data_IF_968972969233
#
_entry.id   IF_968972969233
#
_cell.length_a   1.000
_cell.length_b   1.000
_cell.length_c   1.000
_cell.angle_alpha   90.00
_cell.angle_beta   90.00
_cell.angle_gamma   90.00
#
_symmetry.space_group_name_H-M   'P 1'
#
loop_
_entity.id
_entity.type
_entity.pdbx_description
1 polymer ?
#
# COMPACT_ATOMS: atom_id res chain seq x y z
N UNK A 1 -4.64 -1.68 3.24
CA UNK A 1 -3.50 -1.58 2.47
C UNK A 1 -2.85 -0.37 1.64
N UNK A 2 -3.14 0.07 0.88
CA UNK A 2 -2.89 1.00 0.37
C UNK A 2 -2.48 1.97 1.16
N UNK A 3 -3.33 2.78 1.92
CA UNK A 3 -2.77 3.52 3.12
C UNK A 3 -1.45 3.29 4.09
N UNK A 4 -1.37 1.91 4.37
CA UNK A 4 -0.13 1.60 4.91
C UNK A 4 1.05 1.70 4.40
N UNK A 5 0.94 1.46 3.05
CA UNK A 5 1.88 1.69 1.94
C UNK A 5 2.11 2.69 1.88
N UNK A 6 1.43 3.45 1.72
CA UNK A 6 1.77 5.15 1.59
C UNK A 6 2.54 6.07 2.88
N UNK A 7 2.36 5.18 3.85
CA UNK A 7 2.39 5.56 5.55
C UNK A 7 3.95 4.94 5.56
N UNK A 8 4.56 3.86 4.76
CA UNK A 8 6.09 3.75 4.84
C UNK A 8 6.73 4.71 5.14
N UNK A 9 7.17 5.72 4.13
CA UNK A 9 8.34 7.16 4.53
C UNK A 9 8.10 7.56 5.72
N UNK A 10 6.69 7.56 6.66
CA UNK A 10 7.05 8.06 7.67
C UNK A 10 7.74 7.30 8.71
N UNK A 11 8.08 5.86 8.85
CA UNK A 11 8.69 5.29 9.61
C UNK A 11 10.39 5.80 9.78
N UNK A 12 10.78 5.79 7.98
CA UNK A 12 12.08 6.21 7.77
C UNK A 12 12.51 7.49 8.42
N UNK A 13 11.24 8.48 7.83
CA UNK A 13 11.63 9.74 8.38
C UNK A 13 11.67 10.08 9.86
N UNK A 14 10.88 9.42 10.58
CA UNK A 14 11.13 9.62 12.03
C UNK A 14 12.69 9.09 12.40
N UNK A 15 12.29 7.83 12.13
CA UNK A 15 14.10 7.24 12.31
C UNK A 15 15.62 8.39 11.82
N UNK A 16 14.66 9.11 10.65
CA UNK A 16 16.27 9.58 10.40
C UNK A 16 16.52 10.93 11.55
N UNK A 17 15.29 11.68 11.77
CA UNK A 17 15.41 12.60 12.84
C UNK A 17 15.62 12.48 14.14
N UNK A 18 14.85 11.17 14.26
CA UNK A 18 14.90 10.54 15.64
C UNK A 18 15.49 9.27 16.22
N UNK A 19 16.73 8.42 15.62
CA UNK A 19 17.38 7.56 15.37
C UNK A 19 16.99 6.71 16.80
N UNK A 20 17.01 6.81 18.00
CA UNK A 20 16.86 6.00 19.12
C UNK A 20 15.42 6.34 19.82
N UNK A 21 14.25 6.68 18.83
CA UNK A 21 13.69 6.57 19.29
C UNK A 21 13.03 4.97 19.10
N UNK A 22 11.80 4.45 19.61
CA UNK A 22 11.13 3.50 19.47
C UNK A 22 9.65 3.69 18.82
N UNK A 23 9.43 3.24 17.53
CA UNK A 23 8.52 3.40 16.84
C UNK A 23 7.66 2.19 16.84
N UNK A 24 6.36 2.66 17.32
CA UNK A 24 5.72 1.23 17.38
C UNK A 24 4.39 1.80 16.25
N UNK A 25 3.59 0.65 15.30
CA UNK A 25 2.90 0.41 14.29
C UNK A 25 1.35 0.11 14.91
N UNK A 26 0.45 0.40 14.82
CA UNK A 26 -1.21 -0.07 14.86
C UNK A 26 -1.44 -0.37 13.68
N UNK A 27 -2.31 -1.74 13.51
CA UNK A 27 -2.19 -2.24 12.27
C UNK A 27 -3.07 -3.13 12.27
N UNK A 28 -3.64 -3.22 11.63
CA UNK A 28 -5.05 -4.38 11.34
C UNK A 28 -4.75 -6.01 10.69
N UNK A 29 -5.08 -6.94 11.78
CA UNK A 29 -4.35 -8.09 11.96
C UNK A 29 -3.95 -8.75 9.89
N UNK A 30 -4.95 -8.82 9.29
CA UNK A 30 -4.73 -8.49 7.80
C UNK A 30 -3.37 -8.49 6.98
N UNK A 31 -2.96 -7.20 7.64
CA UNK A 31 -1.55 -6.15 7.08
C UNK A 31 -0.58 -6.49 7.90
N UNK A 32 -0.28 -7.17 8.75
CA UNK A 32 0.78 -6.97 9.47
C UNK A 32 1.85 -7.24 9.23
N UNK A 33 2.24 -8.05 7.66
CA UNK A 33 3.36 -8.19 7.30
C UNK A 33 4.22 -6.85 6.17
N UNK A 34 3.22 -5.87 6.22
CA UNK A 34 3.61 -4.96 5.31
C UNK A 34 3.99 -3.73 6.15
N UNK A 35 4.08 -3.25 7.78
CA UNK A 35 4.93 -2.79 7.97
C UNK A 35 6.30 -3.57 8.88
N UNK A 36 6.13 -4.94 8.65
CA UNK A 36 7.33 -5.83 8.82
C UNK A 36 8.01 -5.97 8.21
N UNK A 37 7.59 -5.11 6.81
CA UNK A 37 9.19 -4.96 5.59
C UNK A 37 9.91 -3.99 5.45
N UNK A 38 10.09 -2.97 6.67
CA UNK A 38 10.29 -2.11 6.91
C UNK A 38 11.04 -2.21 8.31
N UNK A 39 12.66 -2.15 8.47
CA UNK A 39 13.28 -2.23 9.75
C UNK A 39 13.29 -0.99 10.27
N UNK A 40 12.91 0.26 10.30
CA UNK A 40 12.42 1.12 10.92
C UNK A 40 11.17 1.40 11.68
N UNK A 41 10.32 0.02 11.72
CA UNK A 41 9.26 -0.19 12.73
C UNK A 41 9.51 -1.44 13.99
N UNK A 42 9.90 -0.89 14.79
CA UNK A 42 9.99 -1.55 15.86
C UNK A 42 9.14 -2.60 16.54
N UNK A 43 7.97 -2.08 16.62
CA UNK A 43 6.95 -2.97 17.20
C UNK A 43 5.24 -2.64 16.11
N UNK A 44 4.76 -3.99 16.75
CA UNK A 44 3.21 -4.29 16.08
C UNK A 44 1.98 -4.04 17.21
N UNK A 45 1.31 -2.87 17.05
CA UNK A 45 0.07 -3.10 17.94
C UNK A 45 -0.60 -3.77 16.86
N UNK A 46 -1.47 -4.98 16.86
CA UNK A 46 -2.33 -5.84 15.86
C UNK A 46 -3.79 -5.13 16.49
N UNK A 47 -4.57 -4.97 15.67
CA UNK A 47 -6.28 -4.65 15.93
C UNK A 47 -6.69 -5.39 14.60
N UNK A 48 -8.24 -5.42 15.50
CA UNK A 48 -9.02 -6.55 14.50
C UNK A 48 -10.70 -6.18 14.17
N UNK A 49 -10.56 -5.11 13.77
CA UNK A 49 -11.91 -4.16 13.52
C UNK A 49 -12.56 -4.96 12.56
N UNK A 50 -11.71 -5.20 11.77
CA UNK A 50 -12.89 -6.07 10.58
C UNK A 50 -13.40 -7.37 11.35
N UNK A 51 -13.22 -7.83 12.18
CA UNK A 51 -13.60 -9.13 12.57
C UNK A 51 -14.32 -8.84 14.13
N UNK A 52 -13.59 -7.87 14.68
CA UNK A 52 -14.74 -7.10 15.64
C UNK A 52 -15.79 -6.93 15.49
N UNK A 53 -15.75 -5.89 14.32
CA UNK A 53 -17.30 -5.41 13.95
C UNK A 53 -18.49 -6.24 13.69
N UNK A 54 -17.95 -8.07 13.31
CA UNK A 54 -18.98 -8.71 13.17
C UNK A 54 -19.82 -9.00 14.17
N UNK A 55 -18.80 -9.11 15.67
CA UNK A 55 -19.57 -10.20 17.14
C UNK A 55 -18.58 -9.49 17.74
N UNK A 56 -19.26 -8.19 17.97
CA UNK A 56 -18.40 -6.66 19.26
C UNK A 56 -18.90 -7.10 20.42
N UNK A 57 -20.10 -7.75 20.94
CA UNK A 57 -20.88 -8.64 21.54
C UNK A 57 -19.75 -9.85 22.86
N UNK A 58 -19.11 -10.50 21.68
CA UNK A 58 -18.69 -11.72 22.30
C UNK A 58 -17.73 -11.32 23.19
N UNK A 59 -17.75 -12.10 24.57
CA UNK A 59 -16.43 -11.59 25.75
C UNK A 59 -15.32 -11.92 25.00
N UNK A 60 -15.15 -12.86 23.92
CA UNK A 60 -13.66 -13.27 23.29
C UNK A 60 -13.35 -12.14 23.06
N UNK A 61 -14.25 -11.09 22.34
CA UNK A 61 -13.82 -10.21 21.41
C UNK A 61 -13.49 -8.71 22.68
N UNK A 62 -14.44 -8.74 23.54
CA UNK A 62 -14.31 -8.17 24.68
C UNK A 62 -12.91 -7.72 25.04
N UNK A 63 -12.54 -9.56 25.24
CA UNK A 63 -11.30 -9.64 25.82
C UNK A 63 -10.51 -8.52 25.28
N UNK A 64 -10.56 -9.10 23.63
CA UNK A 64 -9.15 -8.50 22.71
C UNK A 64 -8.79 -7.25 23.43
N UNK A 65 -10.01 -6.45 22.44
CA UNK A 65 -10.31 -4.94 22.62
C UNK A 65 -9.57 -4.51 23.85
N UNK A 66 -9.84 -5.23 25.11
CA UNK A 66 -9.41 -4.72 26.39
C UNK A 66 -7.55 -4.71 26.43
N UNK A 67 -7.67 -6.30 26.22
CA UNK A 67 -5.86 -6.59 25.86
C UNK A 67 -5.38 -5.27 25.33
N UNK A 68 -5.88 -5.12 23.79
CA UNK A 68 -5.30 -3.94 22.67
C UNK A 68 -4.92 -2.62 23.82
N UNK A 69 -6.35 -2.19 24.17
CA UNK A 69 -6.54 -1.00 25.13
C UNK A 69 -5.39 -0.99 26.26
N UNK A 70 -5.32 -1.99 26.99
CA UNK A 70 -4.00 -2.13 27.95
C UNK A 70 -2.76 -2.10 28.02
N UNK A 71 -2.42 -2.66 26.80
CA UNK A 71 -0.76 -2.71 25.72
C UNK A 71 -0.76 -1.52 25.28
N UNK A 72 -2.05 -0.15 24.66
CA UNK A 72 -1.65 0.68 24.35
C UNK A 72 -0.93 1.73 25.67
N UNK A 73 -1.88 1.68 26.55
CA UNK A 73 -2.08 2.43 27.78
C UNK A 73 -0.56 2.16 28.66
N UNK A 74 -0.39 0.95 28.70
CA UNK A 74 1.10 0.28 29.41
C UNK A 74 2.67 1.07 28.91
N UNK A 75 2.30 1.14 27.79
CA UNK A 75 3.74 1.53 26.51
C UNK A 75 4.22 2.87 27.29
N UNK A 76 3.45 3.77 28.15
CA UNK A 76 3.93 4.68 27.99
C UNK A 76 4.54 5.61 26.53
N UNK A 77 4.04 5.67 25.69
CA UNK A 77 4.10 6.41 24.79
C UNK A 77 4.89 8.08 24.98
N UNK A 78 5.75 9.03 24.31
CA UNK A 78 5.92 10.28 24.43
C UNK A 78 4.21 10.78 23.50
N UNK A 79 3.99 10.56 22.18
CA UNK A 79 3.15 10.62 21.11
C UNK A 79 2.19 9.45 20.14
N UNK A 80 1.13 10.22 19.96
CA UNK A 80 0.41 9.06 19.18
C UNK A 80 0.02 10.12 18.03
N UNK A 81 0.40 9.38 16.64
CA UNK A 81 0.10 10.20 15.34
C UNK A 81 -0.81 9.41 14.43
N UNK A 82 -2.09 9.54 14.53
CA UNK A 82 -2.98 9.38 13.57
C UNK A 82 -3.34 9.57 12.27
N UNK A 83 -2.37 9.00 11.38
CA UNK A 83 -2.45 9.16 10.04
C UNK A 83 -3.60 8.76 9.06
N UNK A 84 -4.46 7.76 9.52
CA UNK A 84 -5.65 7.70 8.69
C UNK A 84 -6.75 8.63 8.90
N UNK A 85 -6.69 9.11 10.00
CA UNK A 85 -8.04 9.87 10.32
C UNK A 85 -9.61 9.20 10.43
N UNK A 86 -9.84 8.21 10.94
CA UNK A 86 -11.11 7.52 10.81
C UNK A 86 -11.62 7.91 12.69
N UNK A 87 -12.90 7.67 12.80
CA UNK A 87 -13.53 7.52 13.99
C UNK A 87 -12.92 6.00 15.08
N UNK A 88 -12.86 4.97 14.58
CA UNK A 88 -12.41 3.99 14.74
C UNK A 88 -10.68 4.04 15.33
N UNK A 89 -9.22 4.95 14.50
CA UNK A 89 -8.48 5.10 14.64
C UNK A 89 -7.88 6.21 15.65
N UNK A 90 -8.89 7.02 15.50
CA UNK A 90 -8.77 8.09 16.52
C UNK A 90 -8.85 8.16 17.94
N UNK A 91 -10.34 6.93 18.14
CA UNK A 91 -10.34 6.38 19.38
C UNK A 91 -9.29 5.56 19.89
N UNK A 92 -8.41 4.44 19.11
CA UNK A 92 -7.26 3.72 19.29
C UNK A 92 -6.38 4.70 19.57
N UNK A 93 -5.86 5.77 19.20
CA UNK A 93 -4.90 6.69 19.45
C UNK A 93 -5.07 7.72 21.13
N UNK A 94 -6.09 7.48 21.37
CA UNK A 94 -6.67 7.79 22.84
C UNK A 94 -6.52 6.99 23.58
N UNK A 95 -6.77 5.73 23.14
CA UNK A 95 -6.13 4.37 24.04
C UNK A 95 -5.01 4.89 24.84
N UNK A 96 -4.08 5.19 24.26
CA UNK A 96 -2.57 5.48 24.91
C UNK A 96 -2.46 6.57 26.40
N UNK A 97 -3.75 7.22 26.39
CA UNK A 97 -3.72 8.24 27.50
C UNK A 97 -2.28 9.09 27.07
N UNK A 98 -1.55 9.65 26.14
CA UNK A 98 -1.04 10.46 25.55
C UNK A 98 -1.21 11.86 24.85
N UNK A 99 -0.33 12.84 24.18
CA UNK A 99 -0.67 13.29 23.44
C UNK A 99 -0.90 12.30 21.97
N UNK A 100 -2.17 13.27 21.67
CA UNK A 100 -2.80 12.15 20.60
C UNK A 100 -2.62 13.39 19.38
N UNK A 101 -2.09 13.57 18.37
CA UNK A 101 -2.51 14.23 16.85
C UNK A 101 -3.09 13.39 15.63
N UNK A 102 -4.15 14.49 15.27
CA UNK A 102 -4.51 14.47 13.76
C UNK A 102 -5.08 15.29 12.83
N UNK A 103 -5.96 14.87 12.24
CA UNK A 103 -6.07 15.73 11.03
C UNK A 103 -7.01 16.90 11.92
N UNK A 104 -7.24 18.34 11.16
CA UNK A 104 -8.50 19.28 11.79
C UNK A 104 -9.25 18.87 11.05
N UNK A 105 -10.47 19.02 11.41
CA UNK A 105 -11.99 18.80 11.00
C UNK A 105 -12.10 19.07 9.90
N UNK A 106 -11.84 20.36 9.33
CA UNK A 106 -12.16 20.52 7.79
C UNK A 106 -10.87 19.97 6.49
N UNK A 107 -10.10 19.09 7.24
CA UNK A 107 -9.17 18.45 6.38
C UNK A 107 -9.11 16.82 6.90
N UNK A 108 -10.32 16.09 7.42
CA UNK A 108 -10.45 15.10 7.82
C UNK A 108 -11.59 14.25 6.75
N UNK A 109 -11.19 13.13 6.67
CA UNK A 109 -12.39 12.32 6.33
C UNK A 109 -13.79 12.09 7.07
N UNK A 110 -13.77 12.08 8.13
CA UNK A 110 -14.84 11.60 9.17
C UNK A 110 -14.46 13.02 10.51
N UNK A 111 -15.63 14.14 10.08
CA UNK A 111 -15.09 14.93 10.86
C UNK A 111 -15.21 14.96 12.27
N UNK A 112 -16.09 14.21 12.43
CA UNK A 112 -15.90 13.74 14.35
C UNK A 112 -14.73 12.88 14.92
N UNK A 113 -14.12 12.51 14.33
CA UNK A 113 -12.31 11.86 14.63
C UNK A 113 -11.94 13.05 15.53
N UNK A 114 -12.14 14.27 14.60
CA UNK A 114 -11.08 15.37 15.30
C UNK A 114 -11.09 15.61 16.35
N UNK A 115 -12.60 15.68 17.19
CA UNK A 115 -12.92 15.66 18.56
C UNK A 115 -12.19 14.67 19.40
N UNK A 116 -11.38 13.31 19.37
CA UNK A 116 -10.78 12.50 19.63
C UNK A 116 -9.82 12.98 19.67
N UNK A 117 -8.95 13.56 19.23
CA UNK A 117 -7.24 14.06 19.42
C UNK A 117 -6.98 15.39 20.62
N UNK A 118 -5.89 15.14 20.99
CA UNK A 118 -5.03 16.32 21.76
C UNK A 118 -5.09 17.30 20.87
N UNK A 119 -4.57 16.99 19.75
CA UNK A 119 -4.08 18.45 19.31
C UNK A 119 -4.18 18.22 17.17
N UNK A 120 -4.66 19.01 16.80
CA UNK A 120 -4.73 18.93 15.46
C UNK A 120 -4.34 19.54 14.83
N UNK A 121 -3.76 19.21 13.12
CA UNK A 121 -3.07 20.07 12.25
C UNK A 121 -3.86 19.94 10.87
N UNK A 122 -3.50 21.09 10.59
CA UNK A 122 -4.02 21.59 9.05
C UNK A 122 -3.82 20.97 8.09
N UNK A 123 -3.45 19.44 8.10
CA UNK A 123 -2.67 18.74 6.32
C UNK A 123 -4.08 18.80 5.84
N UNK A 124 -3.40 19.44 4.52
CA UNK A 124 -4.59 19.16 3.10
C UNK A 124 -5.06 17.65 2.95
N UNK A 125 -6.06 17.29 2.85
CA UNK A 125 -6.87 16.66 2.05
C UNK A 125 -6.73 16.15 0.28
N UNK A 126 -6.30 17.04 -0.66
CA UNK A 126 -6.12 17.33 -1.66
C UNK A 126 -4.33 16.84 -2.02
N UNK A 127 -3.56 16.87 -0.97
CA UNK A 127 -1.86 16.19 -1.01
C UNK A 127 -2.25 14.58 -1.26
N UNK A 128 -1.27 14.29 -2.14
CA UNK A 128 -1.12 12.73 -2.34
C UNK A 128 -0.96 12.32 -1.36
N UNK A 129 -1.50 11.12 -0.82
CA UNK A 129 -1.45 10.17 0.83
C UNK A 129 0.06 9.98 1.06
N UNK A 130 0.98 9.64 -0.04
CA UNK A 130 2.11 9.87 0.68
C UNK A 130 2.59 11.03 1.58
N UNK A 131 2.72 12.18 0.69
CA UNK A 131 2.76 13.44 0.61
C UNK A 131 2.46 13.86 2.35
N UNK A 132 1.15 13.06 2.21
CA UNK A 132 0.12 13.90 3.01
C UNK A 132 0.36 13.22 4.47
N UNK A 133 0.70 12.26 4.46
CA UNK A 133 1.44 11.44 6.08
C UNK A 133 2.10 11.80 6.60
N UNK A 134 3.46 12.25 4.90
CA UNK A 134 5.06 12.66 5.62
C UNK A 134 4.43 13.80 6.48
N UNK A 135 4.06 14.90 6.18
CA UNK A 135 3.69 16.43 6.25
C UNK A 135 2.78 16.02 7.57
N UNK A 136 2.12 15.38 7.68
CA UNK A 136 1.13 15.05 9.35
C UNK A 136 2.63 14.81 9.86
N UNK A 137 3.02 14.12 10.12
CA UNK A 137 4.10 13.21 10.72
C UNK A 137 5.12 14.08 11.26
N UNK A 138 5.84 15.27 10.35
CA UNK A 138 6.57 16.01 10.27
C UNK A 138 5.92 17.58 11.22
N UNK A 139 4.83 17.61 10.84
CA UNK A 139 4.26 18.76 11.97
C UNK A 139 4.19 18.27 13.01
N UNK A 140 3.69 17.27 13.39
CA UNK A 140 3.37 16.44 14.85
C UNK A 140 5.07 16.42 15.69
N UNK A 141 5.62 16.11 14.66
CA UNK A 141 7.31 16.16 15.38
C UNK A 141 8.26 17.09 15.59
N UNK A 142 7.97 18.46 14.57
CA UNK A 142 9.01 19.58 13.99
C UNK A 142 9.84 18.98 13.69
N UNK A 143 9.97 18.23 12.86
CA UNK A 143 10.98 18.01 11.98
C UNK A 143 10.96 18.57 10.41
N UNK A 144 12.08 18.76 9.81
CA UNK A 144 11.68 19.31 8.43
C UNK A 144 11.22 18.50 7.20
N UNK A 145 10.53 18.40 6.43
CA UNK A 145 10.07 17.71 5.11
C UNK A 145 10.81 18.59 3.91
N UNK A 146 11.78 17.28 3.16
CA UNK A 146 12.47 17.51 2.19
C UNK A 146 11.27 16.56 0.70
N UNK A 147 10.90 17.30 -0.02
CA UNK A 147 9.71 15.89 -0.46
C UNK A 147 10.41 15.27 -1.47
N UNK A 148 11.94 15.59 -1.85
CA UNK A 148 13.02 14.94 -2.70
C UNK A 148 13.89 14.11 -2.14
N UNK A 149 13.58 13.81 -0.74
CA UNK A 149 13.97 12.93 0.03
C UNK A 149 12.86 11.91 0.66
N UNK A 150 12.36 11.47 -0.52
CA UNK A 150 11.65 10.19 0.02
C UNK A 150 12.31 8.55 -0.03
N UNK A 151 12.17 7.94 0.89
CA UNK A 151 12.17 6.49 1.06
C UNK A 151 11.26 5.84 1.74
N UNK A 152 11.01 4.33 0.87
CA UNK A 152 10.02 3.75 1.93
C UNK A 152 10.33 2.69 2.87
N UNK A 153 12.36 3.10 2.80
CA UNK A 153 12.90 2.20 4.21
C UNK A 153 12.04 0.47 3.90
N UNK A 154 12.12 -0.23 2.97
CA UNK A 154 11.62 -1.44 2.51
C UNK A 154 13.15 -2.60 2.03
N UNK A 155 12.95 -3.39 3.52
CA UNK A 155 13.75 -4.27 3.00
C UNK A 155 13.10 -5.67 2.60
N UNK A 156 13.39 -6.56 1.54
CA UNK A 156 12.64 -7.42 0.91
C UNK A 156 13.75 -8.24 -0.15
N UNK A 157 13.81 -9.58 0.19
CA UNK A 157 14.74 -10.13 -0.51
C UNK A 157 13.94 -10.28 -1.97
N UNK A 158 14.58 -10.01 -3.46
CA UNK A 158 13.72 -10.76 -4.23
C UNK A 158 13.32 -11.97 -3.92
N UNK A 159 12.42 -12.62 -4.31
CA UNK A 159 12.17 -14.08 -5.09
C UNK A 159 11.38 -14.82 -6.32
N UNK A 160 12.40 -15.47 -7.37
CA UNK A 160 11.70 -15.91 -8.61
C UNK A 160 10.79 -17.09 -8.28
N UNK A 161 9.20 -17.22 -8.14
CA UNK A 161 8.31 -18.16 -7.61
C UNK A 161 8.76 -19.47 -8.30
N UNK A 162 8.28 -20.72 -8.14
CA UNK A 162 8.59 -21.97 -8.68
C UNK A 162 7.61 -22.23 -9.61
N UNK A 163 8.26 -23.02 -11.27
CA UNK A 163 7.83 -22.24 -12.75
C UNK A 163 7.43 -21.25 -13.56
N UNK A 164 8.17 -20.49 -12.95
CA UNK A 164 8.59 -18.88 -13.26
C UNK A 164 9.89 -18.45 -13.72
N UNK A 165 9.83 -18.18 -15.27
CA UNK A 165 11.37 -18.07 -16.09
C UNK A 165 11.74 -16.43 -15.78
N UNK A 166 12.64 -15.92 -15.45
CA UNK A 166 13.07 -14.53 -15.46
C UNK A 166 13.62 -14.04 -16.92
N UNK A 167 13.22 -13.06 -17.85
CA UNK A 167 12.54 -11.98 -16.76
C UNK A 167 11.00 -12.28 -16.56
N UNK A 168 10.06 -11.73 -15.40
CA UNK A 168 8.73 -11.73 -15.80
C UNK A 168 8.36 -10.40 -15.23
N UNK A 169 7.13 -10.13 -15.39
CA UNK A 169 6.38 -9.31 -15.10
C UNK A 169 4.88 -9.24 -13.95
N UNK A 170 4.93 -8.62 -12.86
CA UNK A 170 3.75 -8.67 -11.91
C UNK A 170 2.73 -8.09 -12.00
N UNK A 171 1.81 -8.70 -12.78
CA UNK A 171 0.47 -7.95 -12.78
C UNK A 171 -0.75 -8.41 -11.68
N UNK A 172 -1.09 -7.22 -11.14
CA UNK A 172 -1.85 -6.49 -10.22
C UNK A 172 -3.68 -6.60 -10.98
N UNK A 173 -4.11 -7.45 -11.23
CA UNK A 173 -4.91 -7.37 -11.96
C UNK A 173 -6.76 -7.03 -11.20
N UNK A 174 -6.48 -7.34 -9.82
CA UNK A 174 -7.33 -7.29 -9.09
C UNK A 174 -7.90 -6.40 -8.16
N UNK A 175 -8.74 -6.41 -7.65
CA UNK A 175 -9.17 -4.96 -7.00
C UNK A 175 -10.63 -5.16 -5.99
N UNK A 176 -10.09 -4.32 -5.08
CA UNK A 176 -11.71 -4.96 -3.79
C UNK A 176 -13.09 -3.71 -5.05
N UNK A 177 -12.65 -2.93 -5.54
CA UNK A 177 -13.81 -2.31 -6.25
C UNK A 177 -14.37 -2.82 -7.53
N UNK A 178 -15.28 -3.21 -8.00
CA UNK A 178 -15.58 -3.53 -9.64
C UNK A 178 -15.17 -2.28 -10.02
N UNK A 179 -15.79 -1.24 -9.72
CA UNK A 179 -15.61 0.46 -10.98
C UNK A 179 -14.06 0.16 -10.94
N UNK A 180 -12.77 -0.10 -10.42
CA UNK A 180 -11.61 0.23 -10.93
C UNK A 180 -11.02 -1.28 -11.68
N UNK A 181 -12.01 -2.03 -12.21
CA UNK A 181 -11.08 -3.05 -12.97
C UNK A 181 -10.72 -2.80 -14.40
N UNK A 182 -9.87 -3.37 -14.50
CA UNK A 182 -9.56 -2.90 -16.15
C UNK A 182 -10.27 -4.19 -17.01
N UNK A 183 -10.64 -3.82 -18.05
CA UNK A 183 -11.44 -5.10 -18.54
C UNK A 183 -9.96 -6.15 -18.99
N UNK A 184 -10.82 -7.51 -19.03
CA UNK A 184 -9.97 -8.85 -18.94
C UNK A 184 -9.51 -8.65 -20.21
N UNK A 185 -9.96 -8.68 -21.65
CA UNK A 185 -9.66 -8.69 -23.15
C UNK A 185 -8.09 -7.63 -22.99
N UNK A 186 -8.27 -6.38 -22.65
CA UNK A 186 -6.71 -5.46 -22.24
C UNK A 186 -5.51 -6.39 -21.39
N UNK A 187 -6.41 -6.83 -20.79
CA UNK A 187 -5.09 -7.76 -19.76
C UNK A 187 -4.42 -8.50 -20.32
N UNK A 188 -5.38 -9.25 -21.33
CA UNK A 188 -4.94 -10.72 -22.09
C UNK A 188 -3.92 -10.18 -23.53
N UNK A 189 -4.42 -9.08 -23.90
CA UNK A 189 -3.35 -8.12 -24.80
C UNK A 189 -2.22 -7.80 -24.38
N UNK A 190 -1.98 -7.09 -23.15
CA UNK A 190 -0.46 -6.83 -22.34
C UNK A 190 0.33 -8.11 -21.90
N UNK A 191 -0.55 -9.14 -21.41
CA UNK A 191 0.67 -10.39 -21.45
C UNK A 191 0.40 -11.12 -22.76
N UNK A 192 0.19 -10.65 -23.61
CA UNK A 192 0.56 -11.41 -25.09
C UNK A 192 1.75 -10.38 -25.69
N UNK A 193 1.57 -9.64 -25.50
CA UNK A 193 3.24 -8.89 -25.68
C UNK A 193 4.17 -8.92 -24.55
N UNK A 194 3.64 -8.91 -23.47
CA UNK A 194 5.10 -9.23 -22.93
C UNK A 194 5.59 -10.37 -23.06
N UNK A 195 4.60 -11.47 -23.51
CA UNK A 195 5.28 -13.11 -23.89
C UNK A 195 6.07 -12.78 -25.35
N UNK A 196 5.91 -11.74 -26.19
CA UNK A 196 6.49 -11.61 -27.26
C UNK A 196 7.99 -10.97 -27.26
N UNK A 197 7.96 -10.02 -26.06
CA UNK A 197 8.95 -9.21 -25.25
C UNK A 197 10.31 -10.47 -24.71
N UNK A 198 9.82 -11.41 -24.70
CA UNK A 198 10.22 -12.75 -23.43
C UNK A 198 10.03 -12.61 -22.05
N UNK A 199 8.95 -12.09 -21.88
CA UNK A 199 8.61 -11.53 -20.10
C UNK A 199 7.24 -12.66 -19.96
N UNK A 200 7.40 -13.24 -18.80
CA UNK A 200 6.27 -14.41 -18.19
C UNK A 200 5.67 -12.97 -17.48
N UNK A 201 3.81 -13.24 -17.47
CA UNK A 201 3.38 -12.59 -16.46
C UNK A 201 2.79 -13.77 -15.19
N UNK A 202 2.77 -13.17 -14.30
CA UNK A 202 2.61 -13.64 -12.58
C UNK A 202 1.54 -12.81 -12.27
N UNK A 203 0.50 -13.59 -11.89
CA UNK A 203 -0.93 -13.40 -11.30
C UNK A 203 -1.19 -13.57 -9.70
N UNK A 204 -1.59 -12.57 -8.90
CA UNK A 204 -1.92 -12.20 -7.43
C UNK A 204 -3.48 -12.55 -7.35
N UNK A 205 -3.89 -13.64 -6.22
CA UNK A 205 -5.46 -13.34 -5.89
C UNK A 205 -5.33 -13.51 -4.05
N UNK A 206 -6.52 -13.40 -3.99
CA UNK A 206 -6.90 -13.12 -1.91
C UNK A 206 -8.00 -14.09 -2.10
N UNK A 207 -9.16 -14.38 -3.03
CA UNK A 207 -10.39 -14.79 -2.99
C UNK A 207 -10.83 -15.96 -4.27
N UNK A 208 -11.40 -16.91 -4.09
CA UNK A 208 -11.83 -17.55 -5.37
C UNK A 208 -12.17 -16.68 -6.64
N UNK A 209 -13.28 -15.96 -6.50
CA UNK A 209 -13.58 -14.68 -7.88
C UNK A 209 -12.16 -14.24 -8.30
N UNK A 210 -11.65 -13.33 -7.35
CA UNK A 210 -10.31 -13.48 -8.39
C UNK A 210 -9.44 -14.14 -8.78
N UNK A 211 -9.01 -15.22 -8.13
CA UNK A 211 -8.50 -16.40 -8.40
C UNK A 211 -9.09 -16.86 -10.12
N UNK A 212 -10.56 -17.03 -10.14
CA UNK A 212 -10.73 -17.52 -11.53
C UNK A 212 -11.03 -16.47 -12.29
N UNK A 213 -11.22 -15.15 -12.02
CA UNK A 213 -10.35 -13.98 -13.14
C UNK A 213 -9.25 -14.07 -13.35
N UNK A 214 -7.89 -14.27 -12.45
CA UNK A 214 -7.07 -14.62 -12.95
C UNK A 214 -6.62 -16.08 -13.83
N UNK A 215 -7.34 -17.08 -13.72
CA UNK A 215 -7.20 -18.32 -14.47
C UNK A 215 -8.02 -17.82 -15.91
N UNK A 216 -8.90 -16.96 -15.84
CA UNK A 216 -9.36 -16.65 -17.31
C UNK A 216 -8.42 -16.30 -18.18
N UNK A 217 -7.80 -15.22 -17.60
CA UNK A 217 -6.04 -14.46 -18.09
C UNK A 217 -5.35 -15.66 -18.62
N UNK A 218 -4.76 -16.09 -17.27
CA UNK A 218 -3.93 -17.31 -18.19
C UNK A 218 -4.64 -18.23 -19.12
N UNK A 219 -5.63 -18.30 -19.08
CA UNK A 219 -5.95 -19.65 -20.33
C UNK A 219 -5.57 -18.88 -21.73
N UNK A 220 -5.81 -17.71 -21.67
CA UNK A 220 -5.92 -17.06 -23.05
C UNK A 220 -4.41 -16.78 -23.66
N UNK A 221 -3.16 -16.95 -22.62
CA UNK A 221 -1.88 -16.78 -23.17
C UNK A 221 -1.17 -18.18 -22.20
N UNK A 222 -1.46 -19.32 -22.53
CA UNK A 222 -0.95 -20.59 -21.81
C UNK A 222 0.53 -20.06 -22.15
N UNK A 223 1.16 -21.16 -20.60
CA UNK A 223 2.42 -21.07 -20.41
C UNK A 223 3.18 -19.53 -20.60
N UNK A 224 2.95 -18.49 -20.57
CA UNK A 224 3.47 -17.30 -20.75
C UNK A 224 2.98 -16.44 -19.21
N UNK A 225 1.43 -16.67 -18.81
CA UNK A 225 0.97 -16.52 -17.56
C UNK A 225 0.47 -17.42 -16.66
N UNK A 226 1.18 -17.27 -15.54
CA UNK A 226 1.22 -18.36 -13.95
C UNK A 226 -0.06 -17.78 -12.90
N UNK A 227 -0.81 -18.59 -12.73
CA UNK A 227 -1.37 -17.75 -11.83
C UNK A 227 -0.55 -18.61 -10.59
N UNK A 228 -0.22 -17.36 -9.50
CA UNK A 228 0.28 -17.76 -8.34
C UNK A 228 -0.46 -19.26 -7.30
N UNK A 229 0.12 -19.69 -6.43
CA UNK A 229 -0.86 -20.17 -4.87
C UNK A 229 -1.33 -18.67 -4.60
N UNK A 230 -2.03 -19.30 -3.10
CA UNK A 230 -1.90 -18.16 -2.55
C UNK A 230 -1.47 -17.91 -1.44
N UNK A 231 -0.56 -16.35 -1.30
CA UNK A 231 1.16 -16.08 -0.96
C UNK A 231 0.19 -15.21 0.10
N UNK A 232 1.24 -15.31 1.63
CA UNK A 232 1.11 -14.06 2.30
C UNK A 232 1.58 -12.62 1.31
N UNK A 233 1.36 -11.81 2.73
CA UNK A 233 1.72 -10.47 1.45
C UNK A 233 3.23 -10.52 1.86
N UNK A 234 3.57 -10.26 2.62
CA UNK A 234 5.45 -10.95 2.27
C UNK A 234 5.72 -11.77 1.46
N UNK A 235 5.28 -12.72 0.83
CA UNK A 235 5.90 -13.64 0.10
C UNK A 235 5.13 -13.03 -1.60
N UNK A 236 3.71 -12.28 -1.41
CA UNK A 236 3.79 -11.50 -2.19
C UNK A 236 5.27 -10.21 -2.64
N UNK A 237 5.37 -9.53 -1.53
CA UNK A 237 6.62 -8.72 -1.76
C UNK A 237 7.64 -8.86 -1.93
N UNK A 238 8.10 -9.88 -2.13
CA UNK A 238 9.18 -11.07 -1.93
C UNK A 238 9.00 -11.14 -3.80
N UNK A 239 7.85 -11.84 -4.51
CA UNK A 239 7.97 -12.03 -5.81
C UNK A 239 7.89 -10.68 -6.32
N UNK A 240 6.90 -9.57 -5.75
CA UNK A 240 6.53 -8.11 -6.45
C UNK A 240 8.42 -7.48 -6.73
N UNK A 241 9.37 -7.89 -5.59
CA UNK A 241 11.02 -7.05 -5.61
C UNK A 241 11.86 -8.03 -6.81
N UNK A 242 11.07 -8.92 -7.27
CA UNK A 242 12.56 -10.19 -8.01
C UNK A 242 11.72 -9.58 -9.71
N UNK A 243 10.02 -9.06 -9.65
CA UNK A 243 9.87 -8.83 -10.88
C UNK A 243 10.91 -7.13 -11.71
N UNK A 244 10.80 -7.85 -13.41
CA UNK A 244 10.98 -7.01 -14.00
C UNK A 244 10.24 -5.64 -14.00
N UNK A 245 9.19 -6.04 -13.88
CA UNK A 245 8.32 -4.59 -13.77
C UNK A 245 6.84 -5.04 -13.18
N UNK A 246 6.42 -4.01 -13.01
CA UNK A 246 4.65 -4.20 -12.13
C UNK A 246 3.61 -3.62 -13.39
N UNK A 247 2.92 -4.01 -13.43
CA UNK A 247 1.84 -3.35 -14.14
C UNK A 247 0.18 -3.67 -12.97
N UNK A 248 -0.33 -2.85 -13.30
CA UNK A 248 -1.71 -2.81 -12.18
C UNK A 248 -2.50 -1.84 -11.85
N UNK A 249 -4.34 -2.46 -11.94
CA UNK A 249 -4.80 -1.30 -11.52
C UNK A 249 -4.77 -0.48 -9.80
N UNK A 250 -5.16 0.33 -9.56
CA UNK A 250 -5.20 1.09 -8.68
C UNK A 250 -5.63 0.37 -6.84
N UNK A 251 -4.48 -0.36 -6.56
CA UNK A 251 -4.55 -1.18 -5.49
C UNK A 251 -3.41 -1.37 -4.78
N UNK A 252 -3.63 -1.77 -3.11
CA UNK A 252 -2.33 -1.77 -2.46
C UNK A 252 -1.08 -2.36 -3.02
N UNK A 253 -1.59 -3.50 -3.90
CA UNK A 253 -0.31 -4.26 -4.61
C UNK A 253 0.54 -3.41 -5.50
N UNK A 254 -0.07 -2.71 -6.47
CA UNK A 254 0.10 -1.74 -7.45
C UNK A 254 1.36 -0.73 -6.51
N UNK A 255 1.05 0.05 -5.88
CA UNK A 255 1.61 1.06 -4.64
C UNK A 255 2.70 0.19 -4.05
N UNK A 256 2.68 -0.82 -3.85
CA UNK A 256 3.70 -1.52 -3.16
C UNK A 256 5.11 -1.98 -4.02
N UNK A 257 4.89 -2.08 -5.33
CA UNK A 257 5.40 -2.31 -6.46
C UNK A 257 6.55 -1.31 -6.47
N UNK A 258 5.83 -0.08 -6.64
CA UNK A 258 6.10 1.50 -6.95
C UNK A 258 6.96 1.78 -5.10
N UNK A 259 6.32 1.29 -3.91
CA UNK A 259 7.75 1.41 -3.24
C UNK A 259 8.61 0.53 -2.83
N UNK A 260 8.63 -0.63 -3.33
CA UNK A 260 10.04 -1.60 -3.63
C UNK A 260 10.90 -1.29 -4.73
N UNK A 261 10.38 0.28 -4.91
CA UNK A 261 11.43 0.33 -6.31
C UNK A 261 11.16 -0.31 -7.44
N UNK A 262 10.27 -1.27 -7.96
CA UNK A 262 10.64 -2.14 -9.00
C UNK A 262 9.58 -0.81 -10.63
N UNK A 263 10.52 -0.63 -11.33
CA UNK A 263 9.65 -0.04 -12.52
C UNK A 263 8.00 -0.63 -12.38
N UNK A 264 7.16 0.56 -12.05
CA UNK A 264 5.95 0.10 -12.01
C UNK A 264 4.79 1.07 -12.80
N UNK A 265 3.68 0.45 -13.54
CA UNK A 265 2.69 1.27 -13.95
C UNK A 265 1.42 1.76 -13.45
N UNK A 266 0.98 2.40 -12.84
CA UNK A 266 -0.44 2.33 -12.53
C UNK A 266 -1.55 2.41 -12.90
N UNK A 267 -2.78 1.50 -13.42
CA UNK A 267 -3.85 1.34 -14.32
C UNK A 267 -4.88 2.26 -13.89
N UNK A 268 -5.17 3.77 -13.92
CA UNK A 268 -6.12 4.23 -13.25
C UNK A 268 -7.43 4.28 -14.19
N UNK A 269 -8.58 3.95 -13.69
CA UNK A 269 -10.31 3.86 -13.80
C UNK A 269 -11.31 4.76 -13.38
N UNK A 270 -11.11 4.30 -11.91
CA UNK A 270 -12.64 4.97 -11.32
C UNK A 270 -12.17 5.65 -10.39
N UNK A 271 -11.01 5.95 -10.12
CA UNK A 271 -10.13 7.20 -9.15
C UNK A 271 -9.61 8.23 -9.95
N UNK A 272 -9.74 9.13 -8.97
CA UNK A 272 -8.82 10.66 -9.84
C UNK A 272 -7.25 10.35 -9.80
N UNK A 273 -6.58 10.27 -10.62
CA UNK A 273 -5.64 10.26 -11.27
C UNK A 273 -4.47 11.33 -9.95
N UNK A 274 -4.62 12.40 -10.29
CA UNK A 274 -4.37 13.50 -9.33
C UNK A 274 -4.35 12.93 -7.91
N UNK A 275 -4.61 12.08 -7.60
CA UNK A 275 -4.36 11.84 -5.90
C UNK A 275 -3.78 10.27 -6.05
N UNK A 276 -4.38 9.29 -6.57
CA UNK A 276 -3.92 8.10 -6.60
C UNK A 276 -2.93 7.62 -7.94
N UNK A 277 -1.98 8.56 -8.38
CA UNK A 277 -0.83 8.20 -9.09
C UNK A 277 0.29 7.40 -8.08
N UNK A 278 0.97 6.44 -9.11
CA UNK A 278 2.16 6.24 -8.49
C UNK A 278 3.12 7.32 -7.66
N UNK A 279 3.67 6.89 -6.77
CA UNK A 279 4.69 7.43 -5.49
C UNK A 279 5.97 6.13 -5.70
N UNK A 280 7.17 6.36 -6.10
CA UNK A 280 8.40 5.84 -6.09
C UNK A 280 9.75 6.78 -5.84
N UNK A 281 10.91 5.71 -5.55
CA UNK A 281 12.47 5.91 -5.59
C UNK A 281 12.73 6.04 -6.71
N UNK A 282 11.99 5.04 -7.70
CA UNK A 282 12.33 4.41 -8.90
C UNK A 282 11.18 4.90 -10.16
N UNK A 283 11.36 4.70 -11.15
CA UNK A 283 10.41 4.74 -12.50
C UNK A 283 9.42 4.36 -12.13
N UNK A 284 8.45 5.16 -12.47
CA UNK A 284 6.63 4.94 -12.53
C UNK A 284 5.94 5.67 -12.41
N UNK A 285 5.19 5.22 -13.59
CA UNK A 285 3.97 6.01 -14.09
C UNK A 285 2.47 5.75 -14.56
N UNK A 286 1.80 6.71 -14.14
CA UNK A 286 0.67 6.07 -14.24
C UNK A 286 -0.42 6.51 -15.41
N UNK A 287 -1.25 5.89 -16.03
CA UNK A 287 -2.08 6.12 -17.07
C UNK A 287 -3.82 6.21 -16.37
N UNK A 288 -4.24 6.74 -17.35
CA UNK A 288 -5.98 6.69 -17.29
C UNK A 288 -6.49 7.97 -16.10
N UNK A 289 -7.58 8.15 -16.26
CA UNK A 289 -8.60 8.87 -15.06
C UNK A 289 -9.37 8.57 -14.76
N UNK A 290 -10.59 8.86 -14.12
CA UNK A 290 -11.68 8.85 -13.52
C UNK A 290 -12.36 8.42 -15.04
N UNK A 291 -12.83 7.32 -15.13
CA UNK A 291 -13.47 7.46 -16.70
C UNK A 291 -13.09 7.54 -17.62
N UNK A 292 -11.82 7.59 -17.64
CA UNK A 292 -10.94 7.19 -18.88
C UNK A 292 -9.99 6.14 -18.60
N UNK A 293 -10.61 4.88 -19.41
CA UNK A 293 -10.29 4.42 -19.42
C UNK A 293 -9.18 4.17 -20.36
N UNK A 294 -7.51 3.45 -20.16
CA UNK A 294 -6.50 3.09 -20.76
C UNK A 294 -6.34 2.21 -21.78
N UNK A 295 -5.84 2.60 -23.11
CA UNK A 295 -5.70 1.04 -23.91
C UNK A 295 -4.62 0.56 -23.64
N UNK A 296 -4.68 -0.89 -24.19
CA UNK A 296 -3.43 -1.88 -23.79
C UNK A 296 -1.74 -1.29 -24.61
N UNK A 297 -1.65 -0.47 -25.59
CA UNK A 297 -0.43 0.32 -26.37
C UNK A 297 -0.63 1.71 -25.37
N UNK A 298 -1.12 1.93 -24.62
CA UNK A 298 -0.73 3.28 -24.27
C UNK A 298 -0.53 2.84 -22.62
N UNK A 299 -0.52 1.79 -21.94
CA UNK A 299 0.27 1.18 -20.57
C UNK A 299 1.22 0.09 -21.21
N UNK A 300 1.48 -0.15 -22.46
CA UNK A 300 2.72 -0.77 -23.22
C UNK A 300 3.41 0.13 -23.14
N UNK A 301 3.32 1.38 -24.00
CA UNK A 301 4.24 2.58 -23.89
C UNK A 301 4.60 3.41 -23.14
N UNK A 302 3.72 3.45 -21.51
CA UNK A 302 3.97 3.33 -20.48
C UNK A 302 5.55 2.65 -19.63
N UNK A 303 5.03 1.21 -19.80
CA UNK A 303 6.21 0.35 -19.25
C UNK A 303 7.36 0.30 -20.18
N UNK A 304 7.69 0.53 -21.29
CA UNK A 304 8.84 0.55 -21.99
C UNK A 304 9.44 1.85 -21.24
N UNK A 305 9.17 3.39 -21.01
CA UNK A 305 9.52 4.72 -20.91
C UNK A 305 10.00 4.24 -19.45
N UNK A 306 9.31 3.38 -18.63
CA UNK A 306 9.80 3.22 -16.76
C UNK A 306 10.58 2.18 -17.28
N UNK A 307 10.75 1.17 -17.68
CA UNK A 307 11.72 0.00 -18.20
C UNK A 307 13.44 1.12 -18.58
N UNK A 308 12.88 1.87 -19.86
CA UNK A 308 14.21 2.90 -20.06
C UNK A 308 14.73 3.22 -19.04
N UNK A 309 13.82 4.25 -18.14
CA UNK A 309 14.52 5.34 -17.29
C UNK A 309 15.11 4.32 -16.05
N UNK A 310 14.62 3.27 -15.75
CA UNK A 310 15.21 2.83 -14.46
C UNK A 310 16.73 1.90 -15.21
N UNK A 311 17.07 1.74 -16.51
CA UNK A 311 18.05 1.11 -16.79
C UNK A 311 19.25 2.38 -17.25
N UNK A 312 18.89 3.71 -16.52
CA UNK A 312 19.61 4.77 -17.15
C UNK A 312 20.24 5.00 -15.58
N UNK A 313 19.82 5.00 -14.76
CA UNK A 313 19.86 5.22 -12.86
C UNK A 313 20.40 4.26 -12.13
#
# INVERSE_FOLDING_TARGET
MGDIVHALPVAYDIKKHYPDCELSWVVEESFTDIPKLSPFVDKLVVTAFRRWRKNIFSSSVRGEILAVRRALAEAKYDIVIDLQGLIRTAVVARWAGVESVGYSKENIKEPLAAHFYSRTLPVSNKLVPVVRYRTMAAQALGYPIENEDLHYGLDVKPMTPTGVRAPYAALTVNTSRAEKLWPKSRWTEVARELADDGIMSVLFWGNDKERAYCEQIASSVPGQVVVLPRLSLRAIAEVIAGARCLLGVDTGLTHLGAALGIPSVGIIVGTSAELFSLVSESACATVGDNGVIPQPEEVLAAMHSVLAQAAVA
#
